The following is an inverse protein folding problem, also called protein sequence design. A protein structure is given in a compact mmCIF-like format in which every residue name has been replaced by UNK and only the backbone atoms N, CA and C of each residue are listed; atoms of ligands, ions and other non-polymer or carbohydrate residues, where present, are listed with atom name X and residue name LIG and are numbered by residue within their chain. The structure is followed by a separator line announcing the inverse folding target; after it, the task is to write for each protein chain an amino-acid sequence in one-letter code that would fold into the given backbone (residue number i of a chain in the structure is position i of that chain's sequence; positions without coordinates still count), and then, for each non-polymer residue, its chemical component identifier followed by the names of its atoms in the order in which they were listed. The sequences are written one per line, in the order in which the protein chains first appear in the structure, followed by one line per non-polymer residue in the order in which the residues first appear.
data_IF_810700970331
#
_entry.id   IF_810700970331
#
_cell.length_a   1.000
_cell.length_b   1.000
_cell.length_c   1.000
_cell.angle_alpha   90.00
_cell.angle_beta   90.00
_cell.angle_gamma   90.00
#
_symmetry.space_group_name_H-M   'P 1'
#
loop_
_entity.id
_entity.type
_entity.pdbx_description
1 polymer ?
#
# COMPACT_ATOMS: atom_id res chain seq x y z
N UNK A 1 7.07 26.69 -6.17
CA UNK A 1 7.91 25.52 -7.25
C UNK A 1 8.80 25.26 -6.64
N UNK A 2 10.07 25.92 -6.93
CA UNK A 2 11.40 25.98 -7.05
C UNK A 2 11.98 26.08 -5.64
N UNK A 3 11.60 26.73 -4.56
CA UNK A 3 12.28 26.50 -3.11
C UNK A 3 11.22 25.40 -2.86
N UNK A 4 10.64 24.51 -3.04
CA UNK A 4 9.48 22.82 -2.15
C UNK A 4 10.58 22.16 -3.14
N UNK A 5 10.95 22.16 -4.06
CA UNK A 5 11.59 21.53 -5.28
C UNK A 5 13.29 21.35 -4.76
N UNK A 6 13.74 22.48 -4.29
CA UNK A 6 15.27 22.40 -3.83
C UNK A 6 14.98 21.95 -2.14
N UNK A 7 13.65 22.15 -1.73
CA UNK A 7 13.32 21.17 -0.29
C UNK A 7 13.70 19.59 -0.12
N UNK A 8 12.88 19.07 -1.09
CA UNK A 8 12.67 17.62 -1.29
C UNK A 8 14.36 17.47 -1.97
N UNK A 9 15.17 17.95 -2.84
CA UNK A 9 16.39 17.38 -2.99
C UNK A 9 16.66 17.50 -2.22
N UNK A 10 17.33 18.79 -0.88
CA UNK A 10 17.73 18.38 -0.05
C UNK A 10 17.52 17.47 1.14
N UNK A 11 16.10 17.07 1.26
CA UNK A 11 16.02 16.03 2.20
C UNK A 11 16.64 14.92 1.39
N UNK A 12 16.27 14.70 -0.27
CA UNK A 12 16.80 13.40 -0.39
C UNK A 12 17.86 13.29 0.06
N UNK A 13 18.75 14.20 -0.70
CA UNK A 13 20.01 14.12 -0.44
C UNK A 13 20.89 13.56 0.83
N UNK A 14 19.94 14.74 1.80
CA UNK A 14 20.15 13.94 3.50
C UNK A 14 20.30 13.19 3.70
N UNK A 15 18.98 12.62 3.26
CA UNK A 15 18.42 10.76 3.54
C UNK A 15 19.28 9.69 3.23
N UNK A 16 19.95 10.08 1.60
CA UNK A 16 21.36 9.41 1.32
C UNK A 16 21.99 9.55 2.88
N UNK A 17 22.76 10.64 2.76
CA UNK A 17 23.60 10.58 3.88
C UNK A 17 23.58 10.09 4.83
N UNK A 18 22.57 10.46 5.35
CA UNK A 18 22.27 9.60 7.02
C UNK A 18 22.43 7.93 6.97
N UNK A 19 22.08 7.42 5.62
CA UNK A 19 21.79 6.11 5.22
C UNK A 19 23.13 5.81 5.16
N UNK A 20 24.18 6.47 4.87
CA UNK A 20 25.66 5.85 5.03
C UNK A 20 26.45 6.30 6.15
N UNK A 21 26.18 7.07 6.60
CA UNK A 21 26.83 6.97 8.14
C UNK A 21 26.10 6.38 8.91
N UNK A 22 25.22 5.66 9.16
CA UNK A 22 24.51 5.00 10.01
C UNK A 22 25.09 3.40 9.83
N UNK A 23 25.96 2.89 10.94
CA UNK A 23 26.69 1.47 10.22
C UNK A 23 25.73 0.40 10.22
N UNK A 24 24.23 0.23 10.60
CA UNK A 24 23.10 -0.57 10.62
C UNK A 24 22.66 -0.30 9.75
N UNK A 25 22.23 0.77 8.95
CA UNK A 25 21.47 1.19 7.63
C UNK A 25 22.64 0.51 6.34
N UNK A 26 23.65 0.90 6.31
CA UNK A 26 24.57 0.17 5.47
C UNK A 26 24.38 -1.06 5.52
N UNK A 27 24.61 -1.78 6.55
CA UNK A 27 24.33 -3.46 6.56
C UNK A 27 22.93 -4.07 5.64
N UNK A 28 22.08 -3.41 6.53
CA UNK A 28 20.49 -3.78 5.48
C UNK A 28 20.85 -3.69 4.02
N UNK A 29 21.49 -1.97 3.35
CA UNK A 29 21.58 -1.54 2.01
C UNK A 29 22.20 -2.44 1.52
N UNK A 30 23.27 -3.45 2.05
CA UNK A 30 24.20 -4.46 1.77
C UNK A 30 23.29 -5.54 1.45
N UNK A 31 22.50 -5.70 2.40
CA UNK A 31 21.48 -7.23 2.02
C UNK A 31 20.49 -6.99 1.51
N UNK A 32 19.93 -5.86 1.06
CA UNK A 32 18.81 -5.59 -0.13
C UNK A 32 19.17 -5.49 -1.28
N UNK A 33 20.52 -5.17 -1.85
CA UNK A 33 21.11 -4.85 -2.97
C UNK A 33 21.85 -6.48 -3.28
N UNK A 34 22.16 -6.93 -2.40
CA UNK A 34 22.03 -8.59 -2.29
C UNK A 34 21.30 -9.64 -2.82
N UNK A 35 20.09 -9.36 -1.99
CA UNK A 35 18.69 -10.08 -2.55
C UNK A 35 18.65 -9.86 -3.40
N UNK A 36 18.43 -8.18 -4.22
CA UNK A 36 18.06 -7.79 -5.63
C UNK A 36 19.08 -8.68 -6.67
N UNK A 37 20.42 -8.35 -6.48
CA UNK A 37 21.31 -8.77 -7.22
C UNK A 37 21.23 -10.26 -7.75
N UNK A 38 21.08 -11.01 -6.51
CA UNK A 38 21.76 -12.65 -6.58
C UNK A 38 20.75 -12.99 -7.87
N UNK A 39 19.12 -12.90 -7.82
CA UNK A 39 18.43 -13.40 -8.78
C UNK A 39 18.44 -12.99 -10.04
N UNK A 40 19.42 -12.00 -10.09
CA UNK A 40 19.77 -11.28 -11.69
C UNK A 40 21.24 -12.06 -12.28
N UNK A 41 21.82 -12.05 -11.40
CA UNK A 41 23.50 -13.11 -11.59
C UNK A 41 23.18 -14.52 -11.86
N UNK A 42 22.60 -15.25 -10.67
CA UNK A 42 21.95 -16.79 -10.34
C UNK A 42 21.17 -17.22 -11.38
N UNK A 43 20.26 -16.19 -11.92
CA UNK A 43 19.39 -16.57 -12.94
C UNK A 43 19.96 -17.26 -14.43
N UNK A 44 19.82 -17.99 -14.39
CA UNK A 44 20.62 -18.98 -15.23
C UNK A 44 21.01 -18.77 -16.99
N UNK A 45 21.83 -17.97 -17.43
CA UNK A 45 22.10 -18.25 -18.56
C UNK A 45 22.63 -18.88 -19.32
N UNK A 46 22.59 -20.14 -18.46
CA UNK A 46 22.23 -21.52 -19.23
C UNK A 46 21.85 -21.38 -20.70
N UNK A 47 21.70 -21.87 -21.87
CA UNK A 47 21.68 -22.07 -23.00
C UNK A 47 20.42 -22.52 -22.98
N UNK A 48 19.33 -21.39 -23.56
CA UNK A 48 17.60 -21.74 -23.65
C UNK A 48 17.39 -23.03 -24.26
N UNK A 49 17.39 -24.16 -23.03
CA UNK A 49 17.19 -25.27 -23.38
C UNK A 49 15.67 -25.53 -24.41
N UNK A 50 15.98 -25.80 -25.41
CA UNK A 50 14.58 -26.04 -26.42
C UNK A 50 13.32 -26.20 -26.08
N UNK A 51 13.22 -27.09 -24.66
CA UNK A 51 12.43 -27.81 -23.75
C UNK A 51 12.00 -26.97 -21.86
N UNK A 52 12.27 -26.15 -22.03
CA UNK A 52 11.51 -25.44 -20.95
C UNK A 52 10.14 -25.06 -21.24
N UNK A 53 9.52 -25.79 -21.10
CA UNK A 53 7.93 -25.54 -21.19
C UNK A 53 7.77 -24.37 -19.59
N UNK A 54 7.22 -22.83 -20.76
CA UNK A 54 6.62 -21.68 -20.04
C UNK A 54 5.34 -21.65 -19.42
N UNK A 55 4.90 -21.80 -18.18
CA UNK A 55 3.82 -21.45 -17.24
C UNK A 55 3.25 -20.25 -18.66
N UNK A 56 1.88 -20.51 -18.88
CA UNK A 56 0.38 -18.97 -19.58
C UNK A 56 0.75 -18.03 -18.74
N UNK A 57 1.48 -16.84 -19.67
CA UNK A 57 1.61 -15.53 -19.42
C UNK A 57 0.13 -15.26 -18.81
N UNK A 58 -0.88 -15.74 -19.02
CA UNK A 58 -2.24 -15.28 -18.41
C UNK A 58 -2.38 -15.33 -17.03
N UNK A 59 -1.47 -16.07 -16.27
CA UNK A 59 -1.15 -16.45 -14.69
C UNK A 59 -0.58 -14.48 -14.46
N UNK A 60 0.22 -14.46 -15.23
CA UNK A 60 0.57 -13.06 -14.63
C UNK A 60 0.28 -11.94 -14.71
N UNK A 61 -0.65 -11.75 -16.12
CA UNK A 61 -1.46 -11.12 -16.31
C UNK A 61 -2.76 -11.00 -14.73
N UNK A 62 -3.04 -11.97 -14.28
CA UNK A 62 -4.20 -12.24 -13.39
C UNK A 62 -3.49 -12.12 -12.29
N UNK A 63 -2.14 -12.20 -11.66
CA UNK A 63 -1.25 -11.76 -10.75
C UNK A 63 -1.80 -9.95 -10.96
N UNK A 64 -0.92 -9.47 -11.53
CA UNK A 64 -0.81 -8.16 -11.71
C UNK A 64 -2.37 -7.82 -11.77
N UNK A 65 -3.36 -8.24 -12.38
CA UNK A 65 -4.51 -7.05 -11.82
C UNK A 65 -5.20 -7.15 -10.27
N UNK A 66 -4.86 -8.77 -9.31
CA UNK A 66 -4.67 -8.80 -8.19
C UNK A 66 -3.81 -7.50 -7.72
N UNK A 67 -2.55 -7.72 -7.67
CA UNK A 67 -1.44 -6.70 -7.00
C UNK A 67 -2.26 -5.12 -7.20
N UNK A 68 -2.17 -4.60 -8.30
CA UNK A 68 -2.68 -3.68 -8.71
C UNK A 68 -3.66 -2.95 -8.19
N UNK A 69 -5.10 -3.64 -8.08
CA UNK A 69 -6.71 -3.89 -7.38
C UNK A 69 -5.58 -3.63 -5.53
N UNK A 70 -4.90 -4.68 -5.05
CA UNK A 70 -4.67 -4.43 -3.56
C UNK A 70 -3.92 -3.09 -3.64
N UNK A 71 -2.72 -2.96 -4.43
CA UNK A 71 -1.64 -1.49 -4.16
C UNK A 71 -2.61 -0.36 -4.20
N UNK A 72 -3.76 -0.18 -5.07
CA UNK A 72 -4.66 0.64 -5.49
C UNK A 72 -5.55 0.68 -4.17
N UNK A 73 -6.15 0.15 -3.75
CA UNK A 73 -7.41 0.11 -2.94
C UNK A 73 -5.95 0.38 -1.30
N UNK A 74 -5.22 -0.15 -0.86
CA UNK A 74 -4.28 -0.21 0.33
C UNK A 74 -3.48 1.72 0.25
N UNK A 75 -3.18 2.22 -0.94
CA UNK A 75 -2.61 3.29 -1.76
C UNK A 75 -3.82 4.45 -1.21
N UNK A 76 -4.84 4.26 -1.40
CA UNK A 76 -6.08 5.04 -1.16
C UNK A 76 -6.83 4.95 -0.16
N UNK A 77 -6.89 3.62 0.86
CA UNK A 77 -7.30 3.62 2.09
C UNK A 77 -6.45 4.11 3.08
N UNK A 78 -5.06 3.79 2.60
CA UNK A 78 -3.78 4.57 3.72
C UNK A 78 -3.93 6.12 3.62
N UNK A 79 -3.97 6.78 2.37
CA UNK A 79 -3.70 8.24 2.34
C UNK A 79 -5.47 8.77 2.98
N UNK A 80 -6.16 8.45 3.20
CA UNK A 80 -7.60 8.54 3.87
C UNK A 80 -7.58 8.69 5.38
N UNK A 81 -6.89 7.55 5.68
CA UNK A 81 -6.59 7.15 7.05
C UNK A 81 -5.57 8.52 7.99
N UNK A 82 -4.60 8.49 6.78
CA UNK A 82 -3.30 8.76 7.50
C UNK A 82 -3.09 10.61 6.36
N UNK A 83 -4.16 10.86 5.95
CA UNK A 83 -3.63 11.97 5.26
C UNK A 83 -3.22 13.68 6.07
N UNK A 84 -3.64 13.30 7.31
CA UNK A 84 -3.05 14.44 8.05
C UNK A 84 -1.06 14.02 8.23
N UNK A 85 -1.10 12.96 8.23
CA UNK A 85 0.67 12.39 8.90
C UNK A 85 1.55 12.85 7.28
N UNK A 86 0.94 13.75 6.16
CA UNK A 86 1.65 13.79 5.03
C UNK A 86 3.31 14.39 5.20
N UNK A 87 3.02 15.62 6.35
CA UNK A 87 4.03 16.56 6.59
C UNK A 87 4.36 16.18 7.95
N UNK A 88 5.92 16.63 7.91
CA UNK A 88 6.66 16.93 9.03
C UNK A 88 6.61 17.92 10.34
N UNK A 89 6.47 17.81 11.48
CA UNK A 89 6.82 19.37 12.08
C UNK A 89 7.58 20.43 11.88
N UNK A 90 8.85 19.89 11.11
CA UNK A 90 9.80 21.36 10.13
C UNK A 90 8.84 21.46 9.10
N UNK A 91 8.02 20.90 8.45
CA UNK A 91 7.59 21.29 7.33
C UNK A 91 6.08 22.09 7.46
N UNK A 92 6.11 22.04 8.83
CA UNK A 92 4.85 23.09 8.88
C UNK A 92 4.98 24.43 9.42
N UNK A 93 6.44 24.85 10.07
CA UNK A 93 7.04 25.56 10.64
C UNK A 93 8.04 26.52 9.07
N UNK A 94 8.12 25.95 8.37
CA UNK A 94 8.55 25.99 7.02
C UNK A 94 7.97 26.48 6.05
N UNK A 95 7.16 25.51 5.26
CA UNK A 95 6.32 25.26 4.28
C UNK A 95 4.64 26.19 4.51
N UNK A 96 4.49 25.90 5.70
CA UNK A 96 2.88 26.50 5.68
C UNK A 96 3.17 28.07 6.33
N UNK A 97 3.83 28.57 6.65
CA UNK A 97 4.31 29.57 7.37
C UNK A 97 4.66 30.80 5.63
N UNK A 98 5.40 30.27 4.35
CA UNK A 98 5.76 30.63 3.50
C UNK A 98 4.36 31.21 2.61
N UNK A 99 4.62 32.13 1.84
CA UNK A 99 3.86 32.70 0.77
C UNK A 99 3.43 31.89 -0.19
N UNK A 100 2.85 30.40 -0.06
CA UNK A 100 2.85 29.72 -1.06
C UNK A 100 1.49 29.09 -1.14
N UNK A 101 1.06 29.08 -2.08
CA UNK A 101 -1.19 28.49 -2.28
C UNK A 101 -0.98 26.84 -1.19
N UNK A 102 -1.88 26.66 -0.56
CA UNK A 102 -2.57 25.25 0.13
C UNK A 102 -2.22 24.43 -0.95
N UNK A 103 -3.13 24.33 -2.23
CA UNK A 103 -2.74 23.68 -3.23
C UNK A 103 -1.12 23.13 -3.80
N UNK A 104 -0.01 23.50 -3.61
CA UNK A 104 0.87 23.95 -4.16
C UNK A 104 1.88 22.64 -2.87
N UNK A 105 1.02 23.64 -1.66
CA UNK A 105 1.73 22.48 -0.31
C UNK A 105 0.95 21.54 -0.48
N UNK A 106 0.49 20.97 -0.48
CA UNK A 106 -0.75 19.63 -0.57
C UNK A 106 0.16 18.63 -1.94
N UNK A 107 0.41 19.62 -2.63
CA UNK A 107 1.19 18.53 -4.39
C UNK A 107 2.76 18.48 -3.33
N UNK A 108 3.28 19.45 -2.73
CA UNK A 108 4.70 18.56 -2.41
C UNK A 108 4.19 17.48 -1.32
N UNK A 109 3.33 17.66 -0.61
CA UNK A 109 2.64 16.51 0.51
C UNK A 109 2.81 15.02 -0.20
N UNK A 110 2.01 15.16 -1.47
CA UNK A 110 1.60 14.18 -1.97
C UNK A 110 3.28 13.03 -2.72
N UNK A 111 4.24 14.14 -3.29
CA UNK A 111 5.81 13.43 -4.00
C UNK A 111 6.17 13.18 -2.92
N UNK A 112 5.86 13.55 -1.50
CA UNK A 112 6.95 12.66 -0.09
C UNK A 112 6.17 11.45 0.06
N UNK A 113 4.99 11.49 -0.20
CA UNK A 113 4.11 10.18 -0.03
C UNK A 113 4.57 9.36 -0.79
N UNK A 114 4.88 9.52 -2.81
CA UNK A 114 5.00 8.89 -3.21
C UNK A 114 6.41 7.94 -3.12
N UNK A 115 7.01 8.71 -3.04
CA UNK A 115 8.63 8.10 -2.90
C UNK A 115 8.57 7.21 -1.85
N UNK A 116 8.06 6.82 -0.71
CA UNK A 116 7.91 5.92 0.39
C UNK A 116 6.98 4.82 -0.48
N UNK A 117 5.98 4.81 -1.04
CA UNK A 117 5.11 3.95 -1.62
C UNK A 117 5.86 3.09 -2.85
N UNK A 118 6.68 3.92 -3.13
CA UNK A 118 7.48 3.72 -4.89
C UNK A 118 8.79 2.83 -4.15
N UNK A 119 9.09 2.94 -3.00
CA UNK A 119 10.32 1.78 -2.41
C UNK A 119 9.60 0.10 -1.87
N UNK A 120 8.48 0.44 -1.85
CA UNK A 120 7.59 -1.38 -1.53
C UNK A 120 7.88 -1.52 -2.89
N UNK A 121 8.00 -0.84 -4.29
CA UNK A 121 7.89 -1.37 -5.44
C UNK A 121 9.21 -2.04 -6.32
N UNK A 122 10.10 -1.45 -5.35
CA UNK A 122 11.34 -2.04 -5.80
C UNK A 122 11.72 -3.86 -5.12
N UNK A 123 11.06 -4.01 -4.76
CA UNK A 123 10.59 -5.62 -4.22
C UNK A 123 10.26 -6.31 -5.02
N UNK A 124 9.48 -5.59 -6.70
CA UNK A 124 9.19 -6.48 -7.38
C UNK A 124 10.75 -7.08 -8.45
N UNK A 125 11.24 -6.59 -8.69
CA UNK A 125 12.38 -6.42 -8.73
C UNK A 125 13.33 -7.65 -8.28
N UNK A 126 13.04 -8.25 -7.04
CA UNK A 126 13.73 -9.02 -6.78
C UNK A 126 13.17 -10.51 -7.07
N UNK A 127 11.81 -10.71 -7.83
CA UNK A 127 10.88 -11.88 -8.32
C UNK A 127 11.60 -11.74 -10.04
N UNK A 128 12.57 -11.40 -10.28
CA UNK A 128 13.27 -11.00 -11.66
C UNK A 128 13.33 -12.67 -12.09
N UNK A 129 14.21 -13.27 -11.14
CA UNK A 129 14.55 -14.90 -11.62
C UNK A 129 13.77 -16.13 -11.43
N UNK A 130 12.73 -15.77 -10.68
CA UNK A 130 11.40 -16.68 -10.55
C UNK A 130 10.74 -16.17 -11.86
N UNK A 131 10.75 -15.26 -12.32
CA UNK A 131 9.75 -14.73 -13.56
C UNK A 131 10.17 -14.83 -14.50
N UNK A 132 11.41 -14.38 -14.41
CA UNK A 132 12.09 -14.80 -15.89
C UNK A 132 12.43 -16.65 -16.42
N UNK A 133 12.29 -17.55 -15.20
CA UNK A 133 12.64 -18.91 -15.44
C UNK A 133 10.77 -20.09 -15.08
N UNK A 134 9.83 -19.16 -15.14
CA UNK A 134 8.82 -19.55 -14.93
C UNK A 134 8.13 -19.41 -16.58
N UNK A 135 8.35 -18.27 -16.62
CA UNK A 135 7.04 -17.24 -17.54
C UNK A 135 7.90 -16.64 -18.53
N UNK A 136 9.27 -17.12 -18.80
CA UNK A 136 9.77 -15.87 -19.71
C UNK A 136 10.05 -14.33 -19.74
N UNK A 137 9.90 -13.79 -18.96
CA UNK A 137 9.55 -12.93 -18.49
C UNK A 137 11.08 -11.75 -18.77
N UNK A 138 11.51 -11.38 -19.50
CA UNK A 138 13.12 -10.28 -19.91
C UNK A 138 12.61 -9.42 -18.73
N UNK A 139 13.54 -8.89 -18.57
CA UNK A 139 13.60 -7.75 -17.63
C UNK A 139 13.00 -6.38 -18.20
N UNK A 140 13.10 -5.83 -18.84
CA UNK A 140 11.56 -5.16 -19.78
C UNK A 140 10.30 -5.16 -19.62
N UNK A 141 9.98 -6.65 -19.74
CA UNK A 141 8.68 -7.08 -19.07
C UNK A 141 8.67 -6.29 -17.45
N UNK A 142 9.78 -6.79 -16.65
CA UNK A 142 9.76 -6.59 -15.65
C UNK A 142 9.80 -5.25 -14.61
N UNK A 143 10.53 -4.42 -15.76
CA UNK A 143 9.90 -2.43 -15.87
C UNK A 143 8.98 -1.93 -16.16
N UNK A 144 8.04 -3.33 -17.22
CA UNK A 144 6.62 -2.30 -17.47
C UNK A 144 5.71 -2.48 -16.38
N UNK A 145 5.89 -4.08 -15.50
CA UNK A 145 5.18 -4.39 -14.44
C UNK A 145 5.37 -2.92 -13.42
N UNK A 146 6.72 -2.73 -13.23
CA UNK A 146 7.01 -1.46 -11.94
C UNK A 146 6.71 -0.72 -12.49
N UNK A 147 6.15 -0.19 -13.90
CA UNK A 147 5.70 1.06 -14.41
C UNK A 147 4.44 1.45 -14.15
N UNK A 148 3.48 0.25 -14.38
CA UNK A 148 2.16 -0.39 -14.00
C UNK A 148 1.16 0.04 -12.38
N UNK A 149 3.02 -0.70 -11.22
CA UNK A 149 2.53 -0.60 -10.54
C UNK A 149 2.87 0.80 -9.67
N UNK A 150 3.37 1.78 -9.99
CA UNK A 150 4.37 3.38 -10.09
C UNK A 150 2.48 4.17 -10.14
N UNK A 151 2.23 4.09 -11.50
CA UNK A 151 1.27 4.47 -12.06
C UNK A 151 -0.22 4.44 -11.61
N UNK A 152 -0.53 2.81 -10.74
CA UNK A 152 -1.59 2.45 -9.93
C UNK A 152 -1.10 2.97 -8.17
N UNK A 153 0.10 3.10 -7.44
CA UNK A 153 0.13 4.00 -6.42
C UNK A 153 0.02 5.49 -6.45
N UNK A 154 0.59 6.15 -7.38
CA UNK A 154 0.38 7.52 -7.97
C UNK A 154 -1.13 8.04 -7.99
N UNK A 155 -2.05 6.87 -8.88
CA UNK A 155 -3.25 7.11 -8.77
C UNK A 155 -3.83 6.82 -7.34
N UNK A 156 -3.71 5.74 -6.74
CA UNK A 156 -4.41 5.77 -5.80
C UNK A 156 -3.89 6.58 -4.30
N UNK A 157 -2.76 7.66 -4.39
CA UNK A 157 -2.74 8.84 -3.40
C UNK A 157 -3.07 9.53 -3.95
N UNK A 158 -3.22 10.17 -5.62
CA UNK A 158 -4.24 11.40 -5.69
C UNK A 158 -5.70 11.09 -4.93
N UNK A 159 -6.25 9.86 -5.36
CA UNK A 159 -7.43 9.94 -4.86
C UNK A 159 -7.82 9.59 -3.60
N UNK A 160 -6.68 9.30 -2.83
CA UNK A 160 -6.54 9.94 -1.19
C UNK A 160 -6.88 10.83 -1.02
N UNK A 161 -6.01 11.84 -1.80
CA UNK A 161 -5.92 13.25 -1.59
C UNK A 161 -7.19 14.23 -2.47
N UNK A 162 -7.93 13.62 -3.04
CA UNK A 162 -9.10 14.42 -3.17
C UNK A 162 -10.12 13.91 -2.29
N UNK A 163 -10.31 12.69 -1.96
CA UNK A 163 -11.34 11.98 -1.12
C UNK A 163 -11.08 13.08 0.29
N UNK A 164 -10.35 13.16 0.96
CA UNK A 164 -9.92 13.41 1.96
C UNK A 164 -9.83 15.63 2.00
N UNK A 165 -9.44 15.67 0.53
CA UNK A 165 -10.02 17.49 0.53
C UNK A 165 -11.76 17.57 0.54
N UNK A 166 -12.32 16.69 -0.10
CA UNK A 166 -13.55 16.67 -0.32
C UNK A 166 -14.59 16.05 1.15
N UNK A 167 -13.83 15.40 2.24
CA UNK A 167 -14.46 15.13 3.41
C UNK A 167 -13.93 15.88 4.79
N UNK A 168 -12.74 16.49 4.50
CA UNK A 168 -12.10 17.86 5.53
C UNK A 168 -13.38 18.30 6.18
N UNK A 169 -13.04 18.25 7.40
CA UNK A 169 -14.60 18.72 8.31
C UNK A 169 -15.57 17.78 8.97
N UNK A 170 -15.97 16.98 7.96
CA UNK A 170 -17.48 16.52 8.61
C UNK A 170 -16.68 14.41 8.88
N UNK A 171 -16.56 13.78 9.78
CA UNK A 171 -16.19 12.60 9.80
C UNK A 171 -17.05 11.39 9.30
N UNK A 172 -18.44 12.66 9.31
CA UNK A 172 -19.41 11.20 8.75
C UNK A 172 -19.18 11.05 7.27
N UNK A 173 -19.00 12.13 6.88
CA UNK A 173 -18.87 12.26 4.86
C UNK A 173 -17.38 11.29 4.95
N UNK A 174 -16.15 11.70 5.07
CA UNK A 174 -15.09 10.53 5.54
C UNK A 174 -15.31 9.38 5.52
N UNK A 175 -15.94 8.79 7.12
CA UNK A 175 -16.71 7.58 6.64
C UNK A 175 -17.49 6.95 5.81
N UNK A 176 -18.23 7.71 5.32
CA UNK A 176 -19.11 6.68 4.01
C UNK A 176 -18.49 7.04 3.26
N UNK A 177 -17.52 7.85 2.72
CA UNK A 177 -16.26 7.60 1.18
C UNK A 177 -15.88 6.58 1.80
N UNK A 178 -15.16 6.52 2.56
CA UNK A 178 -14.32 5.03 2.99
C UNK A 178 -14.65 3.63 3.42
N UNK A 179 -16.31 3.68 3.38
CA UNK A 179 -17.48 2.60 3.25
C UNK A 179 -17.74 2.40 1.93
N UNK A 180 -17.70 3.47 1.15
CA UNK A 180 -18.44 2.99 -0.55
C UNK A 180 -17.45 2.68 -0.98
N UNK A 181 -16.34 3.06 -1.12
CA UNK A 181 -14.86 2.57 -1.57
C UNK A 181 -14.67 1.20 -1.42
N UNK A 182 -14.79 0.53 0.32
CA UNK A 182 -14.36 -0.69 0.82
C UNK A 182 -15.46 -1.17 0.49
N UNK A 183 -17.20 -0.99 -0.30
CA UNK A 183 -17.72 -2.10 -0.86
C UNK A 183 -17.50 -1.97 -2.02
N UNK A 184 -17.45 -1.24 -2.90
CA UNK A 184 -17.12 -1.30 -4.28
C UNK A 184 -16.03 -2.17 -4.21
N UNK A 185 -14.72 -2.27 -3.92
CA UNK A 185 -13.66 -3.06 -3.86
C UNK A 185 -14.28 -4.78 -2.94
N UNK A 186 -15.22 -4.67 -2.23
CA UNK A 186 -15.78 -6.01 -1.80
C UNK A 186 -16.57 -6.68 -2.57
N UNK A 187 -17.11 -6.05 -3.44
CA UNK A 187 -18.06 -6.59 -4.56
C UNK A 187 -17.40 -6.89 -5.55
N UNK A 188 -16.59 -6.14 -5.79
CA UNK A 188 -14.87 -7.36 -7.06
C UNK A 188 -14.34 -8.18 -6.29
N UNK A 189 -13.99 -8.26 -4.85
CA UNK A 189 -14.06 -9.43 -4.11
C UNK A 189 -14.62 -10.45 -4.11
N UNK A 190 -15.86 -10.40 -3.88
CA UNK A 190 -17.17 -11.54 -3.91
C UNK A 190 -17.55 -11.78 -4.83
N UNK A 191 -17.71 -10.77 -6.33
CA UNK A 191 -17.58 -11.28 -7.60
C UNK A 191 -16.45 -12.84 -7.83
N UNK A 192 -15.14 -12.35 -7.64
CA UNK A 192 -14.06 -13.43 -7.80
C UNK A 192 -14.51 -14.25 -7.04
N UNK A 193 -14.81 -14.55 -5.70
CA UNK A 193 -15.29 -15.56 -4.51
C UNK A 193 -16.53 -16.39 -5.21
N UNK A 194 -17.61 -15.54 -5.72
CA UNK A 194 -18.66 -16.72 -6.06
C UNK A 194 -17.90 -17.17 -7.47
N UNK A 195 -17.48 -16.80 -8.24
CA UNK A 195 -17.43 -16.95 -9.69
C UNK A 195 -16.42 -18.35 -9.46
N UNK A 196 -15.49 -18.59 -9.10
CA UNK A 196 -14.24 -19.45 -8.67
C UNK A 196 -15.07 -20.69 -7.71
N UNK A 197 -15.93 -20.00 -6.57
CA UNK A 197 -16.29 -21.31 -5.51
C UNK A 197 -16.94 -22.19 -6.18
N UNK A 198 -17.65 -22.75 -7.39
CA UNK A 198 -18.17 -23.77 -7.75
C UNK A 198 -17.23 -24.73 -8.65
N UNK A 199 -16.09 -24.25 -9.22
CA UNK A 199 -15.38 -24.78 -10.36
C UNK A 199 -14.18 -25.60 -8.90
N UNK A 200 -14.77 -26.41 -7.84
CA UNK A 200 -13.51 -27.61 -7.06
C UNK A 200 -12.62 -27.56 -7.46
N UNK A 201 -12.82 -27.99 -9.10
CA UNK A 201 -11.34 -29.10 -9.89
C UNK A 201 -10.04 -28.06 -10.32
N UNK A 202 -10.69 -27.33 -10.88
CA UNK A 202 -9.94 -25.99 -11.81
C UNK A 202 -9.99 -24.60 -11.19
N UNK A 203 -9.98 -24.40 -10.01
CA UNK A 203 -10.22 -22.95 -9.16
C UNK A 203 -9.22 -22.17 -9.92
N UNK A 204 -7.98 -22.86 -9.69
CA UNK A 204 -6.92 -22.28 -10.47
C UNK A 204 -7.00 -21.17 -11.95
N UNK A 205 -7.62 -21.74 -12.76
CA UNK A 205 -7.95 -21.31 -14.27
C UNK A 205 -8.87 -20.55 -14.49
N UNK A 206 -10.12 -20.94 -13.21
CA UNK A 206 -10.73 -20.36 -13.13
C UNK A 206 -10.94 -18.72 -12.72
N UNK A 207 -10.39 -18.96 -11.91
CA UNK A 207 -9.55 -17.72 -11.09
C UNK A 207 -8.94 -16.73 -12.30
N UNK A 208 -7.20 -17.02 -13.04
CA UNK A 208 -7.37 -16.61 -14.41
C UNK A 208 -8.51 -16.17 -15.09
N UNK A 209 -8.69 -16.82 -15.77
CA UNK A 209 -9.71 -16.31 -16.81
C UNK A 209 -10.72 -14.78 -16.21
N UNK A 210 -11.66 -15.23 -14.99
CA UNK A 210 -12.20 -14.12 -14.44
C UNK A 210 -11.64 -12.98 -13.71
N UNK A 211 -10.12 -12.85 -13.74
CA UNK A 211 -8.99 -11.75 -13.55
C UNK A 211 -8.66 -11.10 -14.11
N UNK A 212 -8.52 -12.30 -15.93
CA UNK A 212 -8.27 -11.26 -17.04
C UNK A 212 -9.73 -10.97 -17.54
N UNK A 213 -10.87 -10.95 -17.29
CA UNK A 213 -11.71 -11.07 -18.08
C UNK A 213 -12.12 -9.12 -17.99
N UNK A 214 -13.35 -9.02 -19.02
CA UNK A 214 -14.20 -7.15 -18.34
C UNK A 214 -14.29 -7.22 -17.80
N UNK A 215 -14.96 -7.49 -16.50
CA UNK A 215 -15.59 -6.94 -15.32
C UNK A 215 -14.37 -6.23 -14.16
N UNK A 216 -13.28 -7.50 -14.02
CA UNK A 216 -12.03 -6.96 -13.80
C UNK A 216 -11.56 -5.70 -14.50
N UNK A 217 -10.86 -5.76 -15.84
CA UNK A 217 -10.55 -4.53 -16.45
C UNK A 217 -10.84 -3.32 -16.11
N UNK A 218 -12.45 -3.43 -15.91
CA UNK A 218 -13.58 -1.98 -15.54
C UNK A 218 -12.98 -1.55 -13.70
N UNK A 219 -12.41 -2.61 -13.27
CA UNK A 219 -12.23 -1.81 -11.62
C UNK A 219 -11.30 -0.47 -11.71
N UNK A 220 -11.16 0.21 -10.97
CA UNK A 220 -10.64 1.75 -11.22
C UNK A 220 -9.24 1.42 -11.05
N UNK A 221 -8.34 2.13 -11.49
CA UNK A 221 -7.06 2.27 -11.62
C UNK A 221 -6.55 0.61 -11.67
N UNK A 222 -6.88 -0.14 -11.27
CA UNK A 222 -5.55 -1.80 -11.33
C UNK A 222 -6.15 -2.12 -12.51
N UNK A 223 -7.34 -2.26 -13.08
CA UNK A 223 -7.56 -2.59 -14.29
C UNK A 223 -7.39 -2.17 -15.08
N UNK A 224 -7.33 -0.99 -14.85
CA UNK A 224 -6.55 0.19 -16.17
C UNK A 224 -5.10 -0.29 -16.52
N UNK A 225 -4.31 0.12 -15.47
CA UNK A 225 -2.88 -0.07 -15.23
C UNK A 225 -2.89 -1.80 -15.96
N UNK A 226 -3.15 -2.45 -15.22
CA UNK A 226 -3.32 -4.13 -16.14
C UNK A 226 -3.08 -3.90 -17.47
N UNK A 227 -4.49 -3.61 -17.62
CA UNK A 227 -4.69 -3.16 -19.32
C UNK A 227 -3.83 -2.78 -20.00
N UNK A 228 -2.88 -1.52 -19.96
CA UNK A 228 -2.50 -0.90 -20.32
C UNK A 228 -0.87 -1.14 -20.42
N UNK A 229 -0.19 -2.15 -19.39
CA UNK A 229 0.70 -3.25 -19.32
C UNK A 229 0.32 -4.02 -20.16
N UNK A 230 -0.49 -5.11 -20.09
CA UNK A 230 -0.49 -6.08 -21.12
C UNK A 230 -0.88 -5.50 -22.45
N UNK A 231 -1.55 -4.37 -22.87
CA UNK A 231 -1.44 -4.02 -24.18
C UNK A 231 -0.39 -3.77 -24.62
N UNK A 232 0.67 -3.69 -24.21
CA UNK A 232 2.06 -3.37 -24.31
C UNK A 232 2.91 -4.56 -24.95
N UNK A 233 2.73 -6.14 -23.50
CA UNK A 233 3.53 -6.92 -23.64
C UNK A 233 2.66 -7.93 -24.47
N UNK A 234 1.42 -8.04 -24.72
CA UNK A 234 0.50 -8.72 -25.75
C UNK A 234 0.46 -7.98 -26.97
N UNK A 235 1.17 -6.82 -27.69
CA UNK A 235 0.76 -6.15 -28.89
C UNK A 235 -0.40 -5.68 -29.24
N UNK A 236 -1.43 -5.94 -27.79
CA UNK A 236 -2.70 -5.43 -28.41
C UNK A 236 -2.86 -3.72 -28.32
N UNK A 237 -2.71 -3.01 -29.35
CA UNK A 237 -3.59 -1.57 -28.96
C UNK A 237 -4.78 -1.48 -28.61
N UNK A 238 -5.89 -2.28 -28.57
CA UNK A 238 -7.09 -2.02 -27.95
C UNK A 238 -6.98 -2.27 -26.23
N UNK A 239 -6.42 -2.89 -25.94
CA UNK A 239 -6.16 -2.95 -23.93
C UNK A 239 -5.31 -1.45 -23.97
N UNK A 240 -4.11 -1.24 -24.93
CA UNK A 240 -3.30 -0.27 -24.31
C UNK A 240 -4.21 0.92 -24.06
N UNK A 241 -4.64 1.02 -25.50
CA UNK A 241 -5.81 2.60 -25.88
C UNK A 241 -6.87 2.72 -24.44
N UNK A 242 -7.19 1.70 -23.96
CA UNK A 242 -8.52 1.84 -22.88
C UNK A 242 -7.95 1.96 -22.15
N UNK A 243 -6.51 1.17 -21.60
CA UNK A 243 -6.30 1.30 -20.51
C UNK A 243 -5.27 2.77 -19.71
N UNK A 244 -4.98 3.09 -20.86
CA UNK A 244 -3.98 4.07 -20.68
C UNK A 244 -5.12 5.63 -20.90
N UNK A 245 -6.15 5.13 -21.85
CA UNK A 245 -7.20 6.46 -21.99
C UNK A 245 -7.88 6.58 -20.74
N UNK A 246 -8.40 5.27 -20.09
CA UNK A 246 -9.01 5.45 -18.86
C UNK A 246 -7.76 6.00 -17.29
N UNK A 247 -6.71 5.74 -17.32
CA UNK A 247 -5.70 6.30 -16.49
C UNK A 247 -5.78 7.75 -16.79
N UNK A 248 -5.30 8.43 -17.76
CA UNK A 248 -5.35 9.29 -18.13
C UNK A 248 -6.46 10.63 -17.84
N UNK A 249 -7.84 9.86 -18.07
CA UNK A 249 -9.28 10.58 -17.92
C UNK A 249 -9.49 10.17 -16.61
N UNK A 250 -8.98 9.74 -15.98
CA UNK A 250 -9.23 9.69 -14.24
C UNK A 250 -8.03 10.68 -13.30
N UNK A 251 -6.92 10.59 -14.04
CA UNK A 251 -6.19 11.28 -12.91
C UNK A 251 -6.50 12.95 -13.51
N UNK A 252 -7.03 13.21 -14.90
CA UNK A 252 -7.35 14.26 -14.93
C UNK A 252 -8.54 15.15 -14.25
N UNK A 253 -9.19 14.10 -14.31
CA UNK A 253 -10.73 14.26 -13.28
C UNK A 253 -10.41 15.35 -11.78
N UNK A 254 -9.30 14.27 -11.23
CA UNK A 254 -8.54 14.14 -10.24
C UNK A 254 -7.90 15.43 -9.75
N UNK A 255 -7.59 16.22 -10.67
CA UNK A 255 -6.32 17.00 -10.85
C UNK A 255 -7.34 18.35 -11.11
N UNK A 256 -8.54 18.00 -11.57
CA UNK A 256 -9.50 19.17 -11.77
C UNK A 256 -10.28 19.39 -10.42
N UNK A 257 -10.45 18.36 -9.73
CA UNK A 257 -11.41 18.22 -8.32
C UNK A 257 -10.59 18.92 -7.79
N UNK A 258 -9.36 18.39 -7.55
CA UNK A 258 -8.20 19.23 -6.44
C UNK A 258 -8.20 20.82 -7.09
N UNK A 259 -8.08 20.98 -7.89
CA UNK A 259 -8.16 22.64 -8.87
C UNK A 259 -9.34 23.41 -8.44
N UNK A 260 -10.43 22.75 -8.10
CA UNK A 260 -11.14 23.79 -7.50
C UNK A 260 -11.57 24.20 -6.38
N UNK A 261 -11.49 22.40 -5.59
CA UNK A 261 -11.54 22.70 -3.94
C UNK A 261 -10.63 23.82 -3.04
N UNK A 262 -11.57 24.36 -2.39
CA UNK A 262 -10.99 24.84 -1.16
C UNK A 262 -10.39 23.86 -0.10
N UNK A 263 -9.33 24.31 -0.27
CA UNK A 263 -8.52 23.35 0.63
C UNK A 263 -8.08 23.60 2.00
N UNK A 264 -9.00 23.39 3.48
CA UNK A 264 -8.74 23.77 4.27
C UNK A 264 -7.71 22.66 5.06
N UNK A 265 -6.98 21.96 4.89
CA UNK A 265 -6.21 21.39 5.43
C UNK A 265 -4.90 21.50 6.60
N UNK A 266 -5.34 22.62 7.14
CA UNK A 266 -4.15 22.85 8.02
C UNK A 266 -4.05 22.83 9.00
N UNK A 267 -5.23 22.80 9.70
CA UNK A 267 -5.56 22.32 10.82
C UNK A 267 -5.39 20.76 11.16
N UNK A 268 -5.96 20.15 10.77
CA UNK A 268 -5.67 18.27 10.65
C UNK A 268 -4.35 18.24 10.44
N UNK A 269 -3.36 18.22 9.56
CA UNK A 269 -1.88 18.37 9.55
C UNK A 269 -1.39 18.71 10.32
N UNK A 270 -1.35 19.76 11.06
CA UNK A 270 -0.84 20.56 12.10
C UNK A 270 -0.74 19.63 14.00
N UNK A 271 -2.73 19.04 13.62
CA UNK A 271 -2.90 18.01 14.75
C UNK A 271 -1.99 17.33 14.54
N UNK A 272 -2.12 16.66 13.50
CA UNK A 272 -1.49 14.98 12.79
C UNK A 272 -0.14 15.07 13.09
N UNK A 273 0.80 15.85 12.60
CA UNK A 273 2.23 15.88 12.92
C UNK A 273 2.50 16.39 14.51
N UNK A 274 1.85 17.14 15.27
CA UNK A 274 2.14 16.98 16.70
C UNK A 274 2.15 15.91 17.26
N UNK A 275 0.87 14.69 17.01
CA UNK A 275 0.83 13.59 17.66
C UNK A 275 2.08 13.03 17.38
N UNK A 276 2.65 13.10 15.70
CA UNK A 276 3.66 12.07 15.00
C UNK A 276 4.60 12.58 16.19
N UNK A 277 5.10 13.97 15.83
CA UNK A 277 6.78 14.55 16.53
C UNK A 277 6.36 14.33 18.47
N UNK A 278 5.33 14.35 18.60
CA UNK A 278 5.22 14.13 20.24
C UNK A 278 5.57 12.55 20.81
N UNK A 279 5.01 11.33 19.47
CA UNK A 279 5.58 10.22 19.74
C UNK A 279 7.12 9.94 19.44
N UNK A 280 7.37 10.58 18.56
CA UNK A 280 8.64 10.05 17.70
C UNK A 280 9.71 11.19 19.22
N UNK A 281 9.25 12.11 20.00
CA UNK A 281 9.73 12.57 21.27
C UNK A 281 10.12 11.65 22.24
N UNK A 282 8.52 10.99 22.48
CA UNK A 282 8.64 10.11 23.74
C UNK A 282 9.40 9.24 23.93
N UNK A 283 9.60 8.16 22.41
CA UNK A 283 10.07 7.05 21.91
C UNK A 283 11.51 7.38 22.14
N UNK A 284 12.46 8.66 22.00
CA UNK A 284 13.69 9.13 22.11
C UNK A 284 14.07 9.04 23.54
N UNK A 285 12.97 9.55 24.47
CA UNK A 285 12.96 9.73 25.83
C UNK A 285 12.74 8.31 26.55
N UNK A 286 12.71 7.13 25.76
CA UNK A 286 12.29 5.86 26.43
C UNK A 286 10.99 5.59 27.02
N UNK A 287 10.28 6.63 26.94
CA UNK A 287 8.89 6.43 27.38
C UNK A 287 8.25 5.68 26.25
N UNK A 288 8.33 4.27 26.11
CA UNK A 288 7.36 3.55 25.68
C UNK A 288 5.34 3.70 25.88
N UNK A 289 5.23 5.22 26.04
CA UNK A 289 4.22 5.36 26.57
C UNK A 289 2.90 5.10 24.78
N UNK A 290 2.64 4.27 24.64
CA UNK A 290 2.05 4.00 23.11
C UNK A 290 1.18 5.26 23.13
N UNK A 291 1.45 5.51 21.56
CA UNK A 291 1.45 7.02 20.62
C UNK A 291 -0.05 7.07 21.12
N UNK A 292 0.02 8.87 22.14
CA UNK A 292 -1.83 8.66 22.43
C UNK A 292 -3.28 8.08 21.95
N UNK A 293 -3.47 6.93 22.55
CA UNK A 293 -5.05 6.91 21.68
C UNK A 293 -5.99 7.81 21.66
N UNK A 294 -5.95 8.20 20.86
CA UNK A 294 -7.40 9.37 20.36
C UNK A 294 -8.48 9.33 20.91
N UNK A 295 -9.12 7.89 21.22
CA UNK A 295 -10.10 7.40 21.39
C UNK A 295 -9.93 6.67 22.77
N UNK A 296 -9.55 6.94 23.96
CA UNK A 296 -10.07 5.99 25.19
C UNK A 296 -11.20 6.12 25.46
N UNK A 297 -11.97 5.17 25.12
CA UNK A 297 -13.37 4.68 25.04
C UNK A 297 -13.33 4.47 27.10
N UNK A 298 -13.03 4.93 28.06
CA UNK A 298 -13.30 5.00 29.53
C UNK A 298 -14.22 4.26 29.71
N UNK A 299 -14.19 3.03 29.64
CA UNK A 299 -14.94 2.01 30.60
C UNK A 299 -15.04 1.95 31.60
N UNK A 300 -15.78 0.97 32.89
CA UNK A 300 -15.91 1.40 34.31
C UNK A 300 -14.31 1.79 34.62
N UNK A 301 -14.23 2.85 35.36
CA UNK A 301 -13.10 3.43 36.09
C UNK A 301 -13.01 2.57 37.67
N UNK A 302 -11.85 2.23 37.92
CA UNK A 302 -11.32 1.40 38.72
C UNK A 302 -11.34 0.35 38.80
N UNK A 303 -10.05 -0.23 39.25
CA UNK A 303 -9.37 -2.07 39.06
C UNK A 303 -10.34 -3.09 39.90
N UNK A 304 -11.15 -2.73 40.58
CA UNK A 304 -12.27 -2.79 41.19
C UNK A 304 -12.30 -4.42 41.75
N UNK A 305 -11.07 -4.88 41.64
CA UNK A 305 -10.48 -6.44 42.04
C UNK A 305 -9.00 -5.94 42.60
N UNK A 306 -8.65 -7.35 43.18
CA UNK A 306 -7.30 -7.58 44.01
C UNK A 306 -6.88 -6.87 45.34
N UNK A 307 -5.85 -7.41 45.95
CA UNK A 307 -5.62 -7.06 47.50
C UNK A 307 -4.18 -7.18 47.62
N UNK A 308 -3.42 -5.89 47.91
CA UNK A 308 -1.86 -5.62 47.65
C UNK A 308 -1.63 -5.60 46.59
N UNK A 309 -0.10 -7.02 46.74
CA UNK A 309 0.38 -6.69 45.77
C UNK A 309 -0.27 -7.50 43.81
N UNK A 310 -1.51 -8.00 44.37
CA UNK A 310 -2.17 -8.84 43.36
C UNK A 310 -2.99 -7.51 42.72
N UNK A 311 -3.05 -6.17 43.05
CA UNK A 311 -3.77 -5.07 42.42
C UNK A 311 -2.62 -4.53 40.87
N UNK A 312 -1.47 -5.23 40.93
CA UNK A 312 -0.50 -4.91 39.79
C UNK A 312 -1.09 -5.58 38.51
N UNK A 313 -1.80 -6.55 38.92
CA UNK A 313 -1.82 -7.80 37.93
C UNK A 313 -3.07 -7.03 37.21
N UNK A 314 -4.25 -7.02 38.20
CA UNK A 314 -5.29 -6.42 37.79
C UNK A 314 -5.00 -5.09 37.03
N UNK A 315 -4.26 -4.02 37.64
CA UNK A 315 -3.92 -2.68 37.21
C UNK A 315 -3.11 -3.41 35.42
N UNK A 316 -2.67 -3.89 35.38
CA UNK A 316 -1.81 -4.23 34.16
C UNK A 316 -2.79 -5.24 33.05
N UNK A 317 -4.06 -6.04 33.56
CA UNK A 317 -4.76 -6.37 32.45
C UNK A 317 -5.44 -5.58 32.23
N UNK A 318 -6.18 -4.84 33.13
CA UNK A 318 -7.07 -3.67 32.57
C UNK A 318 -6.24 -2.92 31.54
N UNK A 319 -5.41 -2.46 31.55
CA UNK A 319 -4.62 -1.65 30.68
C UNK A 319 -4.76 -2.15 29.49
N UNK A 320 -4.38 -3.90 29.66
CA UNK A 320 -3.78 -4.43 28.44
C UNK A 320 -5.17 -4.45 27.53
N UNK A 321 -6.55 -4.87 28.04
CA UNK A 321 -7.78 -5.01 27.65
C UNK A 321 -8.26 -3.49 27.18
N UNK A 322 -7.77 -2.56 27.31
CA UNK A 322 -7.70 -0.89 26.42
C UNK A 322 -6.81 -1.18 25.17
N UNK A 323 -5.85 -1.87 24.73
CA UNK A 323 -5.18 -2.67 24.06
C UNK A 323 -5.41 -3.54 22.56
N UNK A 324 -6.14 -4.43 23.41
CA UNK A 324 -6.15 -5.86 23.00
C UNK A 324 -7.46 -6.37 23.60
N UNK A 325 -8.05 -7.55 22.33
CA UNK A 325 -9.53 -7.60 22.66
C UNK A 325 -9.38 -8.90 23.50
N UNK A 326 -8.27 -9.18 24.28
CA UNK A 326 -8.33 -10.20 25.42
C UNK A 326 -6.76 -10.63 25.75
N UNK A 327 -6.03 -11.17 24.53
CA UNK A 327 -4.61 -11.54 24.62
C UNK A 327 -3.76 -10.92 23.42
N UNK A 328 -4.09 -11.60 21.97
CA UNK A 328 -3.84 -10.61 21.00
C UNK A 328 -4.80 -9.66 20.33
N UNK A 329 -3.77 -8.81 19.64
CA UNK A 329 -4.07 -7.67 18.61
C UNK A 329 -5.12 -8.13 17.35
N UNK A 330 -5.70 -7.36 17.02
CA UNK A 330 -7.03 -7.57 15.84
C UNK A 330 -6.04 -7.82 14.34
N UNK A 331 -4.75 -7.41 14.57
CA UNK A 331 -3.72 -7.82 13.33
C UNK A 331 -3.79 -9.24 13.68
N UNK A 332 -2.96 -9.76 14.96
CA UNK A 332 -3.40 -10.96 15.32
C UNK A 332 -4.12 -12.23 14.81
N UNK A 333 -5.37 -11.75 14.56
CA UNK A 333 -6.38 -12.59 14.71
C UNK A 333 -6.53 -12.68 13.26
N UNK A 334 -6.73 -11.37 12.46
CA UNK A 334 -6.90 -11.86 11.26
C UNK A 334 -6.08 -12.18 10.44
N UNK A 335 -4.32 -12.37 11.20
CA UNK A 335 -3.73 -13.54 10.73
C UNK A 335 -3.48 -15.11 10.66
N UNK A 336 -4.57 -15.52 12.20
CA UNK A 336 -4.99 -16.82 12.37
C UNK A 336 -5.99 -17.15 11.49
N UNK A 337 -6.85 -16.04 11.31
CA UNK A 337 -7.93 -16.81 10.76
C UNK A 337 -7.19 -16.84 8.80
N UNK A 338 -6.55 -15.94 8.15
CA UNK A 338 -5.79 -15.66 6.93
C UNK A 338 -5.13 -17.13 6.91
N UNK A 339 -4.30 -17.62 8.02
CA UNK A 339 -3.65 -18.91 8.14
C UNK A 339 -4.51 -20.03 8.11
N UNK A 340 -5.93 -20.41 8.99
CA UNK A 340 -6.63 -21.09 9.12
C UNK A 340 -7.30 -21.58 7.37
N UNK A 341 -7.70 -20.37 6.89
CA UNK A 341 -7.99 -20.67 5.50
C UNK A 341 -7.07 -20.93 4.81
N UNK A 342 -5.75 -20.24 4.54
CA UNK A 342 -4.77 -21.06 3.56
C UNK A 342 -4.53 -22.44 3.88
N UNK A 343 -4.48 -22.71 5.21
CA UNK A 343 -4.21 -24.22 5.86
C UNK A 343 -5.27 -25.38 4.85
N UNK A 344 -6.90 -24.48 5.36
CA UNK A 344 -7.85 -25.30 4.60
C UNK A 344 -7.70 -25.62 3.00
N UNK A 345 -7.11 -24.61 2.47
CA UNK A 345 -7.06 -24.34 0.90
C UNK A 345 -6.15 -24.88 0.25
N UNK A 346 -4.68 -25.02 1.05
CA UNK A 346 -3.72 -25.65 0.79
C UNK A 346 -3.30 -27.41 1.17
N UNK A 347 -4.20 -27.40 1.92
CA UNK A 347 -4.79 -28.87 2.30
C UNK A 347 -4.58 -30.07 1.36
N UNK A 348 -4.75 -29.79 0.40
CA UNK A 348 -4.45 -30.71 -0.80
C UNK A 348 -3.32 -30.94 -1.46
N UNK A 349 -2.11 -29.39 -1.31
CA UNK A 349 -1.30 -29.22 -2.22
C UNK A 349 -0.21 -29.24 -1.64
N UNK A 350 0.03 -30.01 -0.34
CA UNK A 350 1.13 -30.29 0.64
C UNK A 350 2.02 -31.52 -0.16
N UNK A 351 3.39 -31.28 0.01
CA UNK A 351 4.37 -32.16 -0.31
C UNK A 351 4.35 -33.72 0.58
N UNK A 352 3.74 -33.71 1.45
CA UNK A 352 3.22 -35.12 2.12
C UNK A 352 2.06 -36.11 1.67
N UNK A 353 1.42 -36.58 0.59
CA UNK A 353 0.73 -37.90 0.23
C UNK A 353 -0.03 -37.35 1.61
N UNK A 354 -1.86 -37.49 1.36
CA UNK A 354 -2.50 -37.73 1.85
C UNK A 354 -2.17 -39.49 3.07
#
# INVERSE_FOLDING_TARGET
MRALFYILLIRFKNRIKSLVKSPGALILIVILLALLLLPVLTGDHGSVDERTDYRSMEEVYAIMTVFYCIAFVMGSYSGLSKGASLYSMPDINLVFTSPISAKKVLFYGLIQQMGTSLFVGFFILYQYGWMHNTYGIFMGGLALILLGYAATVFCGQLTAMVLYSLTTGDERKSNGAKAAFLAVSGLAALYLLISVYPERGRWLETAVSVLNGFPMKLFPVGGWAQSAIVGIMAHNWMNLAFGLGALLLYTAILVGFMAKGDVDFYEDVLRSAEITYSAIAASKQGRFDGAMVQNVKVGKTGIGKGFGADSFYYKHRLESRRAKLFLLDRTSVIFILIIIAFAFFMRSAGIIPA
#
